data_IF_260987807482
#
_entry.id   IF_260987807482
#
_cell.length_a   1.000
_cell.length_b   1.000
_cell.length_c   1.000
_cell.angle_alpha   90.00
_cell.angle_beta   90.00
_cell.angle_gamma   90.00
#
_symmetry.space_group_name_H-M   'P 1'
#
loop_
_entity.id
_entity.type
_entity.pdbx_description
1 polymer ?
#
# COMPACT_ATOMS: atom_id res chain seq x y z
N UNK A 1 -13.45 6.74 7.28
CA UNK A 1 -13.22 5.75 6.49
C UNK A 1 -11.19 5.62 6.28
N UNK A 2 -11.02 5.30 7.16
CA UNK A 2 -9.08 4.94 7.11
C UNK A 2 -8.81 4.09 5.89
N UNK A 3 -7.24 4.46 5.39
CA UNK A 3 -7.04 3.34 4.62
C UNK A 3 -7.01 1.74 5.18
N UNK A 4 -6.78 1.72 5.83
CA UNK A 4 -6.78 0.50 6.90
C UNK A 4 -8.11 -0.14 6.56
N UNK A 5 -9.49 0.43 6.86
CA UNK A 5 -10.72 0.35 6.54
C UNK A 5 -11.26 -0.17 4.91
N UNK A 6 -10.41 0.53 4.00
CA UNK A 6 -10.43 0.59 2.50
C UNK A 6 -10.10 -0.97 2.03
N UNK A 7 -8.60 -0.99 2.70
CA UNK A 7 -7.65 -2.13 2.56
C UNK A 7 -8.44 -3.81 3.19
N UNK A 8 -8.75 -3.51 3.88
CA UNK A 8 -10.07 -4.61 4.86
C UNK A 8 -10.90 -4.90 3.94
N UNK A 9 -12.04 -3.79 3.88
CA UNK A 9 -13.33 -3.84 3.26
C UNK A 9 -13.03 -4.41 1.73
N UNK A 10 -12.06 -4.30 0.97
CA UNK A 10 -11.59 -4.80 0.15
C UNK A 10 -10.90 -6.22 -0.11
N UNK A 11 -10.61 -6.82 0.64
CA UNK A 11 -10.02 -7.87 1.19
C UNK A 11 -8.51 -7.67 1.02
N UNK A 12 -7.85 -6.68 0.88
CA UNK A 12 -6.66 -6.55 0.74
C UNK A 12 -5.53 -6.24 1.61
N UNK A 13 -6.10 -6.59 2.76
CA UNK A 13 -5.52 -6.88 4.24
C UNK A 13 -5.39 -8.34 4.80
N UNK A 14 -4.05 -8.93 4.22
CA UNK A 14 -3.79 -10.11 4.60
C UNK A 14 -3.28 -10.21 6.05
N UNK A 15 -2.33 -9.68 6.09
CA UNK A 15 -1.49 -9.25 7.83
C UNK A 15 -1.20 -8.23 8.38
N UNK A 16 -1.07 -7.71 9.47
CA UNK A 16 -1.14 -6.33 9.66
C UNK A 16 0.17 -6.05 11.12
N UNK A 17 0.96 -5.39 11.44
CA UNK A 17 1.69 -5.03 12.65
C UNK A 17 0.57 -4.67 13.75
N UNK A 18 0.93 -5.30 14.91
CA UNK A 18 0.15 -4.23 15.71
C UNK A 18 0.21 -3.23 16.34
N UNK A 19 -1.21 -2.62 16.15
CA UNK A 19 -1.07 -0.62 16.43
C UNK A 19 -1.39 0.39 15.09
N UNK A 20 -0.69 -0.48 13.85
CA UNK A 20 -0.84 0.77 12.61
C UNK A 20 -1.93 0.50 12.37
N UNK A 21 -3.16 0.34 12.94
CA UNK A 21 -4.48 0.93 12.27
C UNK A 21 -4.93 2.34 13.12
N UNK A 22 -4.47 2.16 14.81
CA UNK A 22 -4.28 3.60 15.44
C UNK A 22 -3.63 4.40 14.72
N UNK A 23 -1.77 3.85 14.38
CA UNK A 23 -1.08 5.16 13.73
C UNK A 23 -1.42 5.77 11.57
N UNK A 24 -2.35 4.81 11.48
CA UNK A 24 -2.28 5.23 10.40
C UNK A 24 -4.03 5.88 10.43
N UNK A 25 -5.07 5.62 10.94
CA UNK A 25 -5.71 6.72 10.70
C UNK A 25 -5.53 8.12 11.78
N UNK A 26 -4.44 8.09 12.34
CA UNK A 26 -4.08 9.22 13.06
C UNK A 26 -2.46 10.64 12.57
N UNK A 27 -1.94 9.69 11.59
CA UNK A 27 -1.06 10.28 10.90
C UNK A 27 -0.61 10.35 9.02
N UNK A 28 0.23 11.14 8.55
CA UNK A 28 0.22 10.83 7.23
C UNK A 28 1.98 10.31 7.45
N UNK A 29 1.40 9.28 7.39
CA UNK A 29 2.72 8.07 7.14
C UNK A 29 3.23 8.04 5.49
N UNK A 30 4.41 7.81 5.70
CA UNK A 30 5.49 7.72 4.45
C UNK A 30 5.41 6.46 4.12
N UNK A 31 5.60 5.55 3.31
CA UNK A 31 5.39 4.29 2.72
C UNK A 31 6.11 3.49 1.70
N UNK A 32 6.18 2.48 1.63
CA UNK A 32 7.21 1.68 0.26
C UNK A 32 6.61 0.57 -0.35
N UNK A 33 6.79 0.48 -1.60
CA UNK A 33 6.49 -0.99 -2.09
C UNK A 33 8.01 -1.19 -2.54
N UNK A 34 8.46 -2.59 -2.80
CA UNK A 34 9.78 -2.74 -3.74
C UNK A 34 8.60 -3.46 -4.69
N UNK A 35 9.93 -3.31 -5.90
CA UNK A 35 9.61 -4.07 -7.32
C UNK A 35 10.74 -4.38 -7.98
N UNK A 36 11.07 -5.44 -7.72
CA UNK A 36 12.42 -5.79 -8.83
C UNK A 36 11.84 -5.90 -10.48
N UNK A 37 13.17 -5.83 -10.86
CA UNK A 37 13.04 -6.27 -12.59
C UNK A 37 13.04 -7.66 -12.71
N UNK A 38 12.37 -8.22 -12.71
CA UNK A 38 12.42 -9.56 -12.77
C UNK A 38 12.33 -9.88 -14.42
N UNK A 39 11.51 -8.90 -15.14
CA UNK A 39 11.29 -9.56 -15.89
C UNK A 39 11.19 -8.24 -16.94
N UNK A 40 10.87 -8.25 -18.57
CA UNK A 40 10.84 -6.80 -18.76
C UNK A 40 9.90 -5.99 -19.11
N UNK A 41 8.76 -6.19 -18.21
CA UNK A 41 7.58 -5.55 -18.08
C UNK A 41 7.12 -6.54 -16.63
N UNK A 42 6.32 -5.08 -15.85
CA UNK A 42 5.51 -5.45 -14.56
C UNK A 42 4.21 -6.14 -15.62
N UNK A 43 3.59 -7.41 -15.04
CA UNK A 43 1.97 -7.86 -14.80
C UNK A 43 0.87 -7.83 -14.06
N UNK A 44 -0.47 -8.39 -14.27
CA UNK A 44 -1.21 -8.30 -13.84
C UNK A 44 -1.14 -8.61 -11.90
N UNK A 45 -0.18 -9.56 -11.67
CA UNK A 45 0.36 -9.99 -10.32
C UNK A 45 0.52 -8.51 -9.82
N UNK A 46 1.40 -7.73 -10.22
CA UNK A 46 2.13 -6.11 -9.79
C UNK A 46 1.15 -5.00 -9.70
N UNK A 47 -0.07 -5.38 -10.11
CA UNK A 47 -1.25 -4.24 -10.18
C UNK A 47 -1.78 -4.10 -9.04
N UNK A 48 -1.93 -5.01 -7.89
CA UNK A 48 -2.56 -4.74 -6.69
C UNK A 48 -2.08 -4.11 -5.58
N UNK A 49 -0.16 -4.08 -5.86
CA UNK A 49 0.81 -3.62 -5.51
C UNK A 49 0.72 -1.75 -5.36
N UNK A 50 0.34 -1.90 -7.34
CA UNK A 50 0.65 -0.31 -7.50
C UNK A 50 -0.71 0.28 -7.06
N UNK A 51 -1.63 -0.39 -7.01
CA UNK A 51 -2.80 -0.21 -6.39
C UNK A 51 -3.43 0.41 -4.94
N UNK A 52 -2.36 -0.54 -4.66
CA UNK A 52 -1.98 -0.22 -2.39
C UNK A 52 -1.39 1.35 -2.51
N UNK A 53 -0.05 1.19 -3.59
CA UNK A 53 0.63 2.74 -3.76
C UNK A 53 -0.48 3.82 -3.73
N UNK A 54 -1.05 4.10 -5.16
CA UNK A 54 -2.47 4.98 -5.39
C UNK A 54 -2.84 4.85 -4.11
N UNK A 55 -3.96 3.89 -3.42
CA UNK A 55 -4.77 4.41 -2.71
C UNK A 55 -3.90 5.07 -1.05
N UNK A 56 -2.78 4.77 -0.78
CA UNK A 56 -2.21 5.42 0.41
C UNK A 56 -2.11 6.78 -0.28
N UNK A 57 -1.55 7.12 -1.36
CA UNK A 57 -2.24 8.78 -1.68
C UNK A 57 -3.06 9.25 -1.34
N UNK A 58 -4.12 8.44 -2.33
CA UNK A 58 -5.46 8.89 -2.29
C UNK A 58 -5.94 9.14 -0.86
N UNK A 59 -5.49 8.48 0.27
CA UNK A 59 -6.04 8.64 1.73
C UNK A 59 -4.93 9.98 2.57
N UNK A 60 -3.88 10.56 1.53
CA UNK A 60 -3.13 11.50 1.69
C UNK A 60 -1.63 11.09 2.46
N UNK A 61 -1.13 10.12 2.43
CA UNK A 61 0.26 9.71 2.61
C UNK A 61 0.64 9.65 1.54
N UNK A 62 2.74 9.28 1.79
CA UNK A 62 3.19 9.66 0.65
C UNK A 62 3.65 8.42 0.00
N UNK A 63 3.07 7.80 -0.56
CA UNK A 63 4.10 6.28 -1.62
C UNK A 63 5.33 6.59 -2.08
N UNK A 64 6.06 5.72 -1.53
CA UNK A 64 7.64 5.31 -1.94
C UNK A 64 7.51 4.11 -3.04
N UNK A 65 7.49 4.03 -4.77
CA UNK A 65 7.89 2.96 -5.27
C UNK A 65 9.00 3.06 -6.01
N UNK A 66 9.93 1.53 -4.70
CA UNK A 66 10.97 1.31 -4.70
C UNK A 66 11.36 0.66 -6.37
N UNK A 67 12.53 0.60 -6.56
CA UNK A 67 12.98 -0.05 -7.80
C UNK A 67 14.07 -0.79 -7.42
N UNK A 68 14.02 -2.67 -7.11
CA UNK A 68 15.73 -2.79 -6.76
C UNK A 68 15.99 -3.51 -7.67
#
# INVERSE_FOLDING_TARGET
MSLYDELKWRGALYDATEGVEEVIAKEKLTGYIGFDPTAKSLHVGSLLQIMNLARFQRFGHTPIALVG
#
